data_IF_252850579377
#
_entry.id   IF_252850579377
#
_cell.length_a   1.000
_cell.length_b   1.000
_cell.length_c   1.000
_cell.angle_alpha   90.00
_cell.angle_beta   90.00
_cell.angle_gamma   90.00
#
_symmetry.space_group_name_H-M   'P 1'
#
loop_
_entity.id
_entity.type
_entity.pdbx_description
1 polymer ?
#
# COMPACT_ATOMS: atom_id res chain seq x y z
N UNK A 1 -13.28 20.16 -7.43
CA UNK A 1 -12.04 20.37 -7.19
C UNK A 1 -11.05 19.54 -6.26
N UNK A 2 -10.50 18.53 -7.73
CA UNK A 2 -9.54 17.44 -7.20
C UNK A 2 -8.54 18.08 -6.68
N UNK A 3 -8.65 17.64 -4.84
CA UNK A 3 -7.43 17.68 -4.21
C UNK A 3 -6.25 16.49 -4.87
N UNK A 4 -5.17 17.41 -5.75
CA UNK A 4 -3.85 16.78 -5.42
C UNK A 4 -3.33 16.24 -4.86
N UNK A 5 -3.90 14.55 -4.77
CA UNK A 5 -2.63 14.00 -3.45
C UNK A 5 -1.90 14.08 -3.50
N UNK A 6 -1.10 15.13 -2.82
CA UNK A 6 0.18 15.21 -2.12
C UNK A 6 0.89 13.96 -2.25
N UNK A 7 2.16 13.44 -2.68
CA UNK A 7 2.74 11.97 -2.73
C UNK A 7 2.79 11.86 -0.96
N UNK A 8 2.23 10.97 -0.89
CA UNK A 8 2.20 10.27 1.04
C UNK A 8 3.94 10.27 1.50
N UNK A 9 4.94 11.13 0.95
CA UNK A 9 6.09 11.32 1.41
C UNK A 9 6.39 11.89 2.80
N UNK A 10 5.63 12.77 3.13
CA UNK A 10 6.16 13.26 4.60
C UNK A 10 5.66 12.31 5.65
N UNK A 11 5.06 11.29 5.59
CA UNK A 11 4.96 10.34 6.90
C UNK A 11 5.94 9.47 6.81
N UNK A 12 6.60 9.03 5.70
CA UNK A 12 7.61 8.13 5.99
C UNK A 12 8.81 8.02 6.49
N UNK A 13 9.75 9.40 6.03
CA UNK A 13 11.02 9.86 6.12
C UNK A 13 12.03 8.35 6.21
N UNK A 14 11.83 7.69 4.94
CA UNK A 14 12.07 6.40 4.77
C UNK A 14 14.21 6.20 5.22
N UNK A 15 14.48 5.92 5.83
CA UNK A 15 16.26 5.82 5.23
C UNK A 15 16.39 5.31 3.65
N UNK A 16 17.66 6.11 3.80
CA UNK A 16 17.60 6.27 1.75
C UNK A 16 17.90 4.63 1.21
N UNK A 17 18.64 3.69 2.08
CA UNK A 17 18.62 2.39 1.52
C UNK A 17 16.78 1.90 1.49
N UNK A 18 15.83 2.00 2.35
CA UNK A 18 14.82 1.63 1.93
C UNK A 18 14.10 2.15 0.55
N UNK A 19 14.04 3.41 0.67
CA UNK A 19 13.64 4.44 -0.37
C UNK A 19 14.15 4.06 -1.87
N UNK A 20 15.73 3.08 -1.84
CA UNK A 20 16.37 2.97 -3.17
C UNK A 20 15.52 1.56 -3.23
N UNK A 21 15.62 0.77 -2.39
CA UNK A 21 14.64 -0.67 -2.72
C UNK A 21 13.60 -0.63 -3.38
N UNK A 22 12.50 -0.19 -2.71
CA UNK A 22 11.29 0.53 -2.68
C UNK A 22 10.93 1.21 -4.23
N UNK A 23 12.07 1.76 -5.04
CA UNK A 23 12.09 2.10 -6.31
C UNK A 23 12.89 1.06 -7.35
N UNK A 24 13.33 0.22 -6.61
CA UNK A 24 14.23 -0.65 -7.84
C UNK A 24 13.77 -2.30 -8.06
N UNK A 25 13.35 -2.49 -7.07
CA UNK A 25 13.29 -3.70 -6.47
C UNK A 25 11.73 -4.01 -7.39
N UNK A 26 11.51 -4.90 -8.12
CA UNK A 26 10.78 -5.48 -8.64
C UNK A 26 9.17 -6.43 -8.06
N UNK A 27 8.39 -4.79 -7.74
CA UNK A 27 7.25 -5.45 -6.86
C UNK A 27 6.02 -5.58 -7.81
N UNK A 28 5.15 -6.54 -7.76
CA UNK A 28 4.01 -6.81 -8.19
C UNK A 28 3.23 -6.47 -7.13
N UNK A 29 1.80 -5.76 -7.64
CA UNK A 29 0.67 -5.44 -6.47
C UNK A 29 -0.52 -5.85 -7.04
N UNK A 30 -1.34 -6.12 -5.86
CA UNK A 30 -2.67 -7.14 -6.33
C UNK A 30 -3.74 -6.35 -5.35
N UNK A 31 -4.54 -5.71 -6.00
CA UNK A 31 -5.58 -5.24 -4.21
C UNK A 31 -6.60 -6.26 -4.02
N UNK A 32 -6.77 -6.38 -2.50
CA UNK A 32 -7.04 -7.34 -1.81
C UNK A 32 -8.29 -7.03 -0.63
N UNK A 33 -8.86 -6.98 -0.60
CA UNK A 33 -9.90 -6.93 0.38
C UNK A 33 -9.86 -5.05 0.99
N UNK A 34 -9.64 -4.23 0.20
CA UNK A 34 -9.29 -2.70 0.43
C UNK A 34 -7.92 -2.57 1.33
N UNK A 35 -7.03 -3.58 0.93
CA UNK A 35 -5.55 -3.56 1.07
C UNK A 35 -4.67 -3.85 0.36
N UNK A 36 -3.30 -3.72 0.05
CA UNK A 36 -2.85 -3.95 -1.34
C UNK A 36 -1.38 -5.13 -0.19
N UNK A 37 -1.53 -6.45 -1.79
CA UNK A 37 -0.91 -7.65 -1.46
C UNK A 37 0.63 -6.88 -1.94
N UNK A 38 1.53 -7.11 -1.88
CA UNK A 38 2.96 -6.50 -2.63
C UNK A 38 3.78 -8.49 -2.52
N UNK A 39 4.05 -8.48 -4.12
CA UNK A 39 5.09 -9.50 -4.09
C UNK A 39 6.53 -8.96 -4.62
N UNK A 40 7.66 -9.18 -4.33
CA UNK A 40 8.36 -9.15 -4.39
C UNK A 40 9.56 -10.13 -5.12
N UNK A 41 8.91 -10.00 -6.86
CA UNK A 41 10.00 -10.24 -7.52
C UNK A 41 10.97 -10.64 -8.23
N UNK A 42 12.26 -9.51 -7.52
CA UNK A 42 13.20 -9.65 -7.06
C UNK A 42 13.99 -11.09 -6.45
N UNK A 43 13.37 -11.50 -6.23
CA UNK A 43 13.90 -13.01 -5.52
C UNK A 43 13.71 -14.73 -6.53
N UNK A 44 14.20 -15.21 -6.14
CA UNK A 44 14.19 -16.50 -6.44
C UNK A 44 12.95 -17.54 -6.26
N UNK A 45 12.32 -17.21 -5.33
CA UNK A 45 11.07 -17.64 -5.25
C UNK A 45 9.98 -16.52 -5.12
N UNK A 46 9.26 -15.81 -5.65
CA UNK A 46 8.39 -14.25 -5.54
C UNK A 46 7.72 -14.69 -4.38
N UNK A 47 6.86 -16.04 -4.30
CA UNK A 47 5.72 -16.40 -3.14
C UNK A 47 5.89 -16.25 -1.92
N UNK A 48 7.21 -16.49 -1.30
CA UNK A 48 7.61 -16.67 0.02
C UNK A 48 8.33 -15.19 0.25
N UNK A 49 8.32 -14.11 -0.46
CA UNK A 49 7.98 -13.23 -0.81
C UNK A 49 6.94 -11.94 -1.11
N UNK A 50 5.93 -12.50 -0.17
CA UNK A 50 4.31 -12.04 -0.46
C UNK A 50 4.10 -11.43 0.91
N UNK A 51 3.61 -10.06 0.82
CA UNK A 51 3.04 -9.11 2.27
C UNK A 51 1.81 -8.68 1.78
N UNK A 52 1.16 -8.32 2.99
CA UNK A 52 -0.04 -7.37 2.68
C UNK A 52 0.21 -6.12 3.36
N UNK A 53 0.27 -5.27 2.69
CA UNK A 53 0.42 -3.68 3.49
C UNK A 53 -1.27 -3.48 3.26
N UNK A 54 -1.77 -2.67 4.82
CA UNK A 54 -2.50 -2.20 5.36
C UNK A 54 -3.17 -1.31 5.05
N UNK A 55 -4.11 -0.60 4.24
CA UNK A 55 -4.04 1.17 4.16
C UNK A 55 -5.42 1.53 5.11
N UNK A 56 -5.05 2.29 5.48
CA UNK A 56 -6.07 3.14 6.55
C UNK A 56 -6.08 4.81 6.00
N UNK A 57 -7.29 5.42 6.09
CA UNK A 57 -7.12 6.34 5.18
C UNK A 57 -6.46 6.82 4.07
N UNK A 58 -6.37 6.41 3.26
CA UNK A 58 -5.26 6.35 2.09
C UNK A 58 -3.93 6.25 2.42
N UNK A 59 -3.51 6.06 3.78
CA UNK A 59 -1.76 5.99 3.80
C UNK A 59 -1.78 4.32 4.69
N UNK A 60 -0.29 3.84 3.83
CA UNK A 60 -0.14 2.28 4.16
C UNK A 60 0.32 2.67 5.76
N UNK A 61 -0.86 2.08 6.23
CA UNK A 61 -0.40 1.71 7.79
C UNK A 61 0.45 0.66 8.83
N UNK A 62 -0.01 -0.28 7.87
CA UNK A 62 0.98 -1.39 8.38
C UNK A 62 1.59 -2.57 7.39
N UNK A 63 2.50 -3.38 7.87
CA UNK A 63 2.70 -4.51 6.68
C UNK A 63 2.92 -6.00 7.28
N UNK A 64 2.41 -7.07 6.58
CA UNK A 64 2.72 -7.88 7.32
C UNK A 64 4.50 -9.12 7.16
N UNK A 65 5.31 -8.03 6.82
CA UNK A 65 6.56 -8.82 6.73
C UNK A 65 6.82 -8.02 8.12
N UNK A 66 8.69 -9.30 7.96
CA UNK A 66 9.05 -9.33 9.00
C UNK A 66 10.03 -7.69 9.77
N UNK A 67 10.15 -7.07 8.70
CA UNK A 67 10.71 -5.44 8.64
C UNK A 67 9.72 -4.25 9.58
N UNK A 68 8.94 -4.73 9.24
CA UNK A 68 7.47 -3.99 9.61
C UNK A 68 6.87 -4.23 11.34
N UNK A 69 6.92 -5.85 11.31
CA UNK A 69 7.19 -5.91 13.08
C UNK A 69 8.55 -5.55 13.74
N UNK A 70 9.98 -5.51 12.91
CA UNK A 70 10.66 -5.02 14.22
C UNK A 70 10.89 -3.56 14.45
N UNK A 71 9.33 -3.02 13.89
CA UNK A 71 9.30 -1.60 14.27
C UNK A 71 10.91 -0.56 14.02
N UNK A 72 11.72 -1.08 12.85
CA UNK A 72 12.61 0.00 12.78
C UNK A 72 12.40 1.14 11.85
N UNK A 73 11.16 1.57 11.55
CA UNK A 73 10.44 2.60 10.96
C UNK A 73 9.61 1.63 9.05
N UNK A 74 9.73 2.33 8.55
CA UNK A 74 8.59 1.70 7.39
C UNK A 74 9.41 0.90 6.07
N UNK A 75 8.64 -0.17 6.20
CA UNK A 75 9.63 -1.36 5.28
C UNK A 75 9.32 -0.85 3.87
N UNK A 76 10.25 -1.08 2.94
CA UNK A 76 9.86 -0.96 1.65
C UNK A 76 8.91 -1.36 0.72
N UNK A 77 7.92 -2.24 1.21
CA UNK A 77 6.42 -2.99 0.12
C UNK A 77 6.19 -1.35 1.05
N UNK A 78 5.59 -0.94 2.13
CA UNK A 78 5.07 0.42 2.39
C UNK A 78 5.25 1.86 1.66
N UNK A 79 6.65 1.70 1.38
CA UNK A 79 7.36 2.99 0.82
C UNK A 79 6.81 2.72 -0.42
N UNK A 80 6.80 1.16 -1.23
CA UNK A 80 6.93 1.16 -2.24
C UNK A 80 5.48 1.59 -2.92
N UNK A 81 4.55 1.34 -2.10
CA UNK A 81 2.85 1.45 -2.24
C UNK A 81 2.86 2.65 -2.43
N UNK A 82 3.48 3.81 -0.98
CA UNK A 82 3.61 5.11 -0.90
C UNK A 82 4.14 6.01 -1.87
N UNK A 83 4.45 5.76 -2.62
CA UNK A 83 5.19 6.29 -3.68
C UNK A 83 4.86 5.91 -5.28
N UNK A 84 3.60 4.87 -5.37
CA UNK A 84 3.18 4.51 -6.54
C UNK A 84 1.27 5.16 -6.29
N UNK A 85 1.10 7.00 -6.44
CA UNK A 85 -0.05 7.04 -6.14
C UNK A 85 -1.87 6.64 -6.93
N UNK A 86 -1.18 5.93 -8.27
CA UNK A 86 -2.53 5.26 -8.80
C UNK A 86 -2.64 4.18 -8.09
N UNK A 87 -1.99 3.50 -7.19
CA UNK A 87 -2.54 2.41 -6.69
C UNK A 87 -2.73 2.49 -5.58
N UNK A 88 -3.21 3.63 -4.70
CA UNK A 88 -3.59 4.53 -3.55
C UNK A 88 -4.81 5.00 -4.44
N UNK A 89 -4.67 5.28 -5.18
CA UNK A 89 -6.41 5.55 -6.30
C UNK A 89 -7.34 4.52 -6.02
N UNK A 90 -6.81 3.73 -6.56
CA UNK A 90 -7.18 2.31 -7.23
C UNK A 90 -7.85 1.78 -5.60
N UNK A 91 -7.22 1.80 -4.31
CA UNK A 91 -7.71 0.89 -3.45
C UNK A 91 -8.98 1.61 -2.63
N UNK A 92 -8.73 3.09 -2.65
CA UNK A 92 -9.79 4.07 -2.19
C UNK A 92 -10.72 3.90 -3.18
N UNK A 93 -11.01 3.98 -4.70
CA UNK A 93 -12.00 3.39 -5.04
C UNK A 93 -12.92 1.69 -5.08
N UNK A 94 -11.90 0.90 -4.96
CA UNK A 94 -12.82 -0.20 -4.44
C UNK A 94 -13.15 -0.23 -2.90
N UNK A 95 -12.41 0.81 -1.90
CA UNK A 95 -13.61 0.61 -0.89
C UNK A 95 -14.52 1.77 -1.11
N UNK A 96 -15.11 2.73 -1.92
CA UNK A 96 -15.96 3.42 -2.26
C UNK A 96 -17.13 2.53 -3.13
N UNK A 97 -16.51 1.65 -3.58
CA UNK A 97 -17.59 0.47 -4.28
C UNK A 97 -18.53 -0.47 -3.08
N UNK A 98 -17.19 -1.18 -2.28
CA UNK A 98 -17.75 -1.72 -1.34
C UNK A 98 -18.62 -1.32 -0.62
N UNK A 99 -18.38 -0.11 -0.28
CA UNK A 99 -19.47 0.76 1.29
C UNK A 99 -20.43 1.28 0.83
N UNK A 100 -20.81 0.83 -0.28
CA UNK A 100 -21.77 2.03 -1.12
C UNK A 100 -23.45 0.95 -1.02
N UNK A 101 -23.79 -0.13 -0.49
CA UNK A 101 -25.08 -0.86 -0.23
C UNK A 101 -25.64 0.04 1.36
N UNK A 102 -26.59 0.36 1.15
CA UNK A 102 -27.77 0.92 2.06
C UNK A 102 -28.25 2.40 1.57
N UNK A 103 -28.94 2.60 0.56
CA UNK A 103 -29.91 3.58 0.64
C UNK A 103 -31.52 2.68 0.91
N UNK A 104 -32.14 2.62 2.47
CA UNK A 104 -33.26 2.33 2.87
C UNK A 104 -34.37 3.12 1.66
N UNK A 105 -35.33 2.22 0.93
CA UNK A 105 -36.16 2.72 0.60
C UNK A 105 -37.15 2.23 1.34
N UNK A 106 -38.20 2.95 1.58
CA UNK A 106 -39.20 3.10 2.74
C UNK A 106 -40.57 2.78 1.68
N UNK A 107 -41.45 2.28 2.64
CA UNK A 107 -42.58 2.12 2.33
C UNK A 107 -43.18 1.53 3.48
#
# INVERSE_FOLDING_TARGET
MLAIMTPVLPEFDPPARVLKWAQYEAFAFELLDGDIRVRNESYADPGAHEYRVRIRDGIPHSCSCPADESGDGPCNHRVAVAIRPRILELDVQMHVIAGGGSSSSGG
#
